data_IF_765068327838
#
_entry.id   IF_765068327838
#
_cell.length_a   1.000
_cell.length_b   1.000
_cell.length_c   1.000
_cell.angle_alpha   90.00
_cell.angle_beta   90.00
_cell.angle_gamma   90.00
#
_symmetry.space_group_name_H-M   'P 1'
#
loop_
_entity.id
_entity.type
_entity.pdbx_description
1 polymer ?
#
# COMPACT_ATOMS: atom_id res chain seq x y z
N UNK A 1 3.24 -16.75 9.41
CA UNK A 1 3.47 -15.01 9.68
C UNK A 1 3.96 -14.22 10.84
N UNK A 2 4.51 -13.67 10.77
CA UNK A 2 5.96 -13.12 12.28
C UNK A 2 5.25 -11.81 12.05
N UNK A 3 4.44 -10.92 11.19
CA UNK A 3 4.16 -9.51 11.17
C UNK A 3 3.53 -8.87 12.48
N UNK A 4 3.94 -8.05 13.23
CA UNK A 4 3.21 -7.43 13.99
C UNK A 4 2.51 -6.25 13.81
N UNK A 5 1.35 -5.75 14.71
CA UNK A 5 0.35 -4.52 14.25
C UNK A 5 0.89 -3.54 14.80
N UNK A 6 0.56 -2.56 14.83
CA UNK A 6 0.24 -1.09 15.36
C UNK A 6 -0.91 -0.66 15.14
N UNK A 7 -1.99 -0.28 15.85
CA UNK A 7 -3.19 0.58 15.50
C UNK A 7 -2.82 2.09 15.62
N UNK A 8 -3.25 2.39 15.25
CA UNK A 8 -3.44 4.50 15.47
C UNK A 8 -3.72 5.04 14.64
N UNK A 9 -4.28 6.32 15.45
CA UNK A 9 -5.57 7.43 14.53
C UNK A 9 -5.07 8.50 14.38
N UNK A 10 -4.20 9.36 13.85
CA UNK A 10 -3.79 10.28 13.89
C UNK A 10 -5.04 11.68 14.25
N UNK A 11 -4.53 12.91 14.98
CA UNK A 11 -5.05 13.71 14.69
C UNK A 11 -6.12 14.29 13.50
N UNK A 12 -7.67 14.32 13.73
CA UNK A 12 -8.33 14.29 12.35
C UNK A 12 -8.34 13.85 11.55
N UNK A 13 -7.98 12.41 11.94
CA UNK A 13 -8.57 11.43 10.46
C UNK A 13 -9.64 10.89 10.23
N UNK A 14 -10.07 10.31 9.62
CA UNK A 14 -11.55 9.87 9.18
C UNK A 14 -11.62 8.95 9.77
N UNK A 15 -10.96 7.44 10.16
CA UNK A 15 -10.95 6.46 10.16
C UNK A 15 -9.31 6.25 10.76
N UNK A 16 -9.95 5.12 12.01
CA UNK A 16 -7.99 4.25 12.40
C UNK A 16 -7.43 3.65 11.51
N UNK A 17 -5.61 3.52 11.64
CA UNK A 17 -5.18 2.71 10.87
C UNK A 17 -4.31 1.65 11.79
N UNK A 18 -3.95 0.82 10.60
CA UNK A 18 -3.20 -0.50 10.83
C UNK A 18 -1.84 -0.15 10.14
N UNK A 19 -0.86 -0.22 10.94
CA UNK A 19 0.71 -0.48 10.44
C UNK A 19 0.89 -1.72 10.73
N UNK A 20 1.48 -2.75 9.77
CA UNK A 20 1.89 -3.98 9.51
C UNK A 20 3.65 -3.69 9.83
N UNK A 21 4.27 -4.74 10.50
CA UNK A 21 5.84 -4.21 10.34
C UNK A 21 6.22 -6.04 10.65
N UNK A 22 7.59 -5.96 10.58
CA UNK A 22 8.59 -7.07 10.94
C UNK A 22 10.05 -6.25 12.18
N UNK A 23 10.70 -6.81 12.93
CA UNK A 23 11.37 -6.39 13.72
C UNK A 23 10.73 -4.90 14.89
N UNK A 24 11.71 -4.12 15.05
CA UNK A 24 10.77 -3.07 15.97
C UNK A 24 10.93 -2.03 14.95
N UNK A 25 9.61 -1.39 14.98
CA UNK A 25 8.79 -0.43 13.92
C UNK A 25 9.78 1.01 14.04
N UNK A 26 10.50 1.35 15.68
CA UNK A 26 10.78 2.49 15.31
C UNK A 26 12.30 2.98 15.31
N UNK A 27 13.28 1.62 15.39
CA UNK A 27 14.21 1.39 15.21
C UNK A 27 14.71 0.64 14.06
N UNK A 28 13.92 0.17 13.29
CA UNK A 28 14.25 -0.63 11.82
C UNK A 28 14.10 0.17 10.56
N UNK A 29 13.14 1.11 10.77
CA UNK A 29 12.39 2.18 9.63
C UNK A 29 12.54 3.81 9.79
N UNK A 30 13.25 3.80 8.26
CA UNK A 30 13.44 5.39 8.47
C UNK A 30 12.08 6.17 8.39
N UNK A 31 11.98 7.27 8.81
CA UNK A 31 10.59 7.76 8.51
C UNK A 31 10.36 8.46 7.09
N UNK A 32 11.15 8.01 6.22
CA UNK A 32 10.30 8.14 4.82
C UNK A 32 9.93 7.10 4.54
N UNK A 33 10.50 5.34 4.90
CA UNK A 33 9.46 4.21 4.33
C UNK A 33 8.22 4.54 5.17
N UNK A 34 8.10 4.83 6.44
CA UNK A 34 7.26 4.80 6.96
C UNK A 34 5.90 5.70 6.80
N UNK A 35 6.89 7.09 6.38
CA UNK A 35 5.74 8.01 5.26
C UNK A 35 5.29 7.34 4.38
N UNK A 36 6.43 7.53 3.10
CA UNK A 36 5.89 6.64 1.86
C UNK A 36 4.77 5.52 2.21
N UNK A 37 5.04 4.34 2.76
CA UNK A 37 4.03 3.48 3.55
C UNK A 37 2.23 3.78 3.95
N UNK A 38 2.77 4.64 4.81
CA UNK A 38 1.81 5.28 5.23
C UNK A 38 0.52 5.85 4.12
N UNK A 39 0.96 6.88 3.51
CA UNK A 39 0.61 7.64 2.68
C UNK A 39 -0.07 6.57 1.03
N UNK A 40 1.24 6.01 0.93
CA UNK A 40 0.31 5.12 0.05
C UNK A 40 -0.82 4.03 0.39
N UNK A 41 -0.85 3.44 1.41
CA UNK A 41 -1.82 2.97 2.02
C UNK A 41 -3.13 3.93 2.49
N UNK A 42 -2.85 4.68 2.83
CA UNK A 42 -4.28 5.62 2.73
C UNK A 42 -4.93 6.18 1.40
N UNK A 43 -3.96 6.12 0.50
CA UNK A 43 -4.75 6.60 -1.07
C UNK A 43 -5.29 5.29 -1.02
N UNK A 44 -4.68 4.24 -1.37
CA UNK A 44 -5.54 2.87 -1.92
C UNK A 44 -6.83 2.40 -1.06
N UNK A 45 -6.62 2.99 0.25
CA UNK A 45 -7.90 2.86 1.30
C UNK A 45 -8.66 3.78 0.69
N UNK A 46 -8.40 4.68 0.34
CA UNK A 46 -9.56 6.14 -0.03
C UNK A 46 -10.19 5.49 -1.30
N UNK A 47 -9.57 4.80 -2.48
CA UNK A 47 -9.81 4.16 -3.34
C UNK A 47 -10.93 2.84 -3.20
N UNK A 48 -10.32 2.27 -2.53
CA UNK A 48 -11.18 1.09 -2.60
C UNK A 48 -11.93 1.02 -1.14
N UNK A 49 -12.45 1.65 -0.11
CA UNK A 49 -13.78 1.63 0.62
C UNK A 49 -13.67 3.20 1.23
N UNK A 50 -14.09 4.02 0.17
CA UNK A 50 -14.09 5.31 0.17
C UNK A 50 -15.37 5.58 1.34
N UNK A 51 -16.45 4.83 1.77
CA UNK A 51 -17.37 5.11 2.85
C UNK A 51 -16.59 5.08 4.61
N UNK A 52 -15.76 4.40 4.20
CA UNK A 52 -14.53 4.26 5.50
C UNK A 52 -13.68 5.43 5.58
N UNK A 53 -12.60 5.24 4.31
CA UNK A 53 -11.08 6.38 4.19
C UNK A 53 -11.57 7.89 3.71
N UNK A 54 -12.68 7.81 3.02
CA UNK A 54 -12.72 8.86 2.61
C UNK A 54 -13.86 10.01 2.73
N UNK A 55 -14.62 9.50 4.13
CA UNK A 55 -15.68 10.24 4.61
C UNK A 55 -15.61 11.76 5.22
N UNK A 56 -16.29 12.58 5.03
CA UNK A 56 -16.39 13.67 5.17
C UNK A 56 -16.14 14.22 6.21
N UNK A 57 -16.02 13.57 7.36
CA UNK A 57 -16.12 13.84 8.68
C UNK A 57 -15.12 13.43 9.34
N UNK A 58 -14.13 13.66 10.24
CA UNK A 58 -13.45 13.24 11.42
C UNK A 58 -13.88 12.04 12.05
N UNK A 59 -12.86 10.49 12.18
CA UNK A 59 -13.95 9.73 13.20
C UNK A 59 -14.00 10.79 15.22
N UNK A 60 -15.44 9.69 15.47
CA UNK A 60 -15.14 10.46 16.45
C UNK A 60 -14.46 9.43 17.51
N UNK A 61 -14.15 9.43 19.21
CA UNK A 61 -13.71 8.89 20.15
C UNK A 61 -14.06 7.28 20.09
N UNK A 62 -15.60 6.97 20.11
CA UNK A 62 -15.52 5.52 19.68
C UNK A 62 -15.91 5.25 17.90
N UNK A 63 -15.24 4.42 16.84
CA UNK A 63 -15.20 4.57 15.76
C UNK A 63 -15.74 2.72 15.41
N UNK A 64 -16.89 3.01 14.58
CA UNK A 64 -17.59 1.80 14.22
C UNK A 64 -17.12 1.96 12.58
N UNK A 65 -16.35 1.26 12.04
CA UNK A 65 -16.81 1.16 9.91
C UNK A 65 -18.10 0.41 9.64
N UNK A 66 -18.98 1.59 8.30
CA UNK A 66 -20.03 1.01 7.89
C UNK A 66 -19.57 1.21 6.30
N UNK A 67 -19.71 -0.09 5.34
CA UNK A 67 -19.60 0.25 4.22
C UNK A 67 -21.46 0.80 3.50
N UNK A 68 -22.04 1.03 4.39
CA UNK A 68 -23.59 1.64 3.83
C UNK A 68 -23.61 3.21 4.43
N UNK A 69 -22.28 3.76 5.07
CA UNK A 69 -21.96 5.29 5.07
C UNK A 69 -22.23 6.14 3.95
N UNK A 70 -23.57 7.08 4.00
CA UNK A 70 -23.35 7.82 2.90
C UNK A 70 -22.16 9.14 2.91
N UNK A 71 -22.18 9.65 3.94
CA UNK A 71 -21.18 10.54 4.18
C UNK A 71 -19.82 10.64 4.01
N UNK A 72 -19.73 10.51 2.78
CA UNK A 72 -18.55 10.17 1.90
C UNK A 72 -18.44 10.75 0.59
N UNK A 73 -16.51 11.15 0.07
CA UNK A 73 -16.76 11.95 -1.14
C UNK A 73 -16.11 10.41 -2.21
N UNK A 74 -16.34 10.06 -3.41
CA UNK A 74 -16.19 9.34 -4.07
C UNK A 74 -14.55 9.62 -4.74
N UNK A 75 -13.59 9.17 -5.46
CA UNK A 75 -12.59 9.57 -5.74
C UNK A 75 -12.46 9.37 -7.18
N UNK A 76 -13.70 9.26 -8.06
CA UNK A 76 -13.74 9.28 -9.58
C UNK A 76 -12.58 8.05 -9.73
N UNK A 77 -11.62 7.64 -9.38
CA UNK A 77 -10.76 6.85 -9.95
C UNK A 77 -11.58 5.45 -9.68
N UNK A 78 -11.59 4.82 -10.70
CA UNK A 78 -12.12 3.42 -11.18
C UNK A 78 -10.94 2.33 -11.40
N UNK A 79 -11.39 1.26 -10.33
CA UNK A 79 -9.78 0.44 -10.53
C UNK A 79 -10.26 -0.63 -11.67
N UNK A 80 -9.92 -0.89 -12.72
CA UNK A 80 -9.85 -1.45 -14.22
C UNK A 80 -9.16 -2.90 -14.06
N UNK A 81 -9.92 -3.56 -13.82
CA UNK A 81 -8.75 -5.39 -13.37
C UNK A 81 -8.67 -5.50 -14.91
N UNK A 82 -9.38 -5.36 -15.83
CA UNK A 82 -8.96 -5.95 -17.66
C UNK A 82 -7.84 -5.13 -17.78
N UNK A 83 -7.95 -4.22 -17.53
CA UNK A 83 -6.53 -3.53 -18.09
C UNK A 83 -5.64 -3.18 -17.07
N UNK A 84 -5.69 -2.96 -16.03
CA UNK A 84 -4.16 -3.64 -14.81
C UNK A 84 -3.74 -5.15 -15.62
N UNK A 85 -4.42 -5.98 -15.79
CA UNK A 85 -3.99 -7.36 -15.94
C UNK A 85 -3.37 -7.23 -17.86
N UNK A 86 -3.85 -6.49 -18.57
CA UNK A 86 -3.23 -6.39 -19.97
C UNK A 86 -1.90 -5.59 -19.47
N UNK A 87 -2.00 -4.66 -18.67
CA UNK A 87 -0.79 -3.61 -18.61
C UNK A 87 0.20 -4.68 -17.81
N UNK A 88 0.19 -5.60 -16.80
CA UNK A 88 0.80 -6.50 -15.94
C UNK A 88 1.79 -7.06 -17.06
N UNK A 89 0.98 -7.95 -17.85
CA UNK A 89 1.40 -8.66 -19.08
C UNK A 89 2.66 -7.59 -19.90
N UNK A 90 2.05 -6.87 -20.37
CA UNK A 90 3.15 -5.77 -21.22
C UNK A 90 4.24 -5.61 -20.72
N UNK A 91 4.11 -5.09 -19.16
CA UNK A 91 5.36 -4.58 -17.97
C UNK A 91 6.26 -5.56 -18.04
N UNK A 92 5.43 -7.27 -17.88
CA UNK A 92 6.43 -8.36 -17.91
C UNK A 92 7.17 -8.56 -19.11
N UNK A 93 6.60 -8.20 -20.47
CA UNK A 93 7.37 -8.56 -21.57
C UNK A 93 8.47 -7.19 -21.93
N UNK A 94 8.09 -6.43 -21.39
CA UNK A 94 9.16 -5.12 -21.13
C UNK A 94 10.31 -5.86 -20.68
N UNK A 95 10.24 -5.78 -19.14
CA UNK A 95 11.17 -5.97 -18.31
C UNK A 95 12.02 -6.92 -18.69
N UNK A 96 11.44 -8.20 -19.22
CA UNK A 96 11.87 -9.62 -19.78
C UNK A 96 12.49 -9.07 -21.05
N UNK A 97 12.58 -8.45 -21.90
CA UNK A 97 13.39 -8.24 -23.06
C UNK A 97 14.22 -7.01 -22.74
N UNK A 98 13.90 -6.05 -21.95
CA UNK A 98 15.00 -4.66 -21.52
C UNK A 98 15.87 -4.85 -20.44
N UNK A 99 15.52 -5.78 -19.54
CA UNK A 99 16.39 -5.96 -17.85
C UNK A 99 16.46 -7.57 -17.97
N UNK A 100 15.94 -8.31 -17.98
CA UNK A 100 15.97 -9.38 -17.99
C UNK A 100 16.81 -10.02 -18.88
N UNK A 101 16.57 -10.19 -20.01
CA UNK A 101 17.52 -10.70 -21.40
C UNK A 101 19.07 -10.24 -21.04
N UNK A 102 19.09 -8.88 -21.41
CA UNK A 102 20.51 -7.81 -21.64
C UNK A 102 21.31 -8.29 -19.99
N UNK A 103 20.54 -8.18 -18.98
CA UNK A 103 21.23 -8.40 -17.74
C UNK A 103 21.63 -9.16 -16.51
N UNK A 104 20.89 -10.88 -17.23
CA UNK A 104 20.62 -11.79 -16.76
C UNK A 104 21.76 -12.85 -16.11
N UNK A 105 23.19 -12.23 -16.45
CA UNK A 105 24.10 -13.11 -16.07
C UNK A 105 24.65 -12.15 -14.77
N UNK A 106 24.64 -11.06 -15.00
CA UNK A 106 25.03 -9.53 -13.90
C UNK A 106 23.73 -10.33 -12.64
N UNK A 107 22.53 -9.93 -13.01
CA UNK A 107 21.69 -10.03 -12.18
C UNK A 107 21.29 -11.81 -11.25
N UNK A 108 21.75 -12.83 -12.16
CA UNK A 108 22.09 -14.05 -11.52
C UNK A 108 23.76 -13.77 -10.19
N UNK A 109 24.39 -13.18 -10.98
CA UNK A 109 25.50 -13.40 -9.92
C UNK A 109 25.69 -12.20 -8.73
N UNK A 110 24.71 -11.50 -9.02
CA UNK A 110 24.47 -10.44 -7.51
C UNK A 110 23.66 -11.51 -7.09
N UNK A 111 22.37 -12.07 -7.48
CA UNK A 111 21.33 -12.67 -6.50
C UNK A 111 22.36 -14.12 -5.53
N UNK A 112 22.90 -14.50 -6.62
CA UNK A 112 23.84 -15.34 -5.69
C UNK A 112 25.21 -15.37 -4.76
N UNK A 113 25.48 -13.52 -4.66
CA UNK A 113 26.32 -13.31 -3.66
C UNK A 113 25.14 -12.47 -2.20
N UNK A 114 23.47 -12.36 -2.39
CA UNK A 114 23.13 -11.92 -1.53
C UNK A 114 22.93 -13.45 -0.68
N UNK A 115 22.98 -14.58 -0.97
CA UNK A 115 22.66 -15.49 -0.20
C UNK A 115 23.91 -15.98 0.68
N UNK A 116 24.24 -14.99 1.09
CA UNK A 116 25.85 -15.93 2.50
C UNK A 116 25.44 -14.94 3.29
#
# INVERSE_FOLDING_TARGET
MGMQVRFFMPPNSVAPLAFYFYGDLLDDYTNLELIGTISTMETFQKIYRPEIYNANSAAGNFYQPSLTNQDYSSTQIVYDREERSQLAVQQGKFAEEHFIKPYGSVLHRWTASSAS
#
